data_IF_083567534571
#
_entry.id   IF_083567534571
#
_cell.length_a   1.000
_cell.length_b   1.000
_cell.length_c   1.000
_cell.angle_alpha   90.00
_cell.angle_beta   90.00
_cell.angle_gamma   90.00
#
_symmetry.space_group_name_H-M   'P 1'
#
loop_
_entity.id
_entity.type
_entity.pdbx_description
1 polymer ?
#
# COMPACT_ATOMS: atom_id res chain seq x y z
N UNK A 1 0.74 -8.64 32.27
CA UNK A 1 1.75 -9.96 31.64
C UNK A 1 1.00 -10.34 30.52
N UNK A 2 1.74 -10.28 29.85
CA UNK A 2 1.07 -11.28 28.45
C UNK A 2 0.94 -12.69 28.91
N UNK A 3 -0.21 -13.41 28.87
CA UNK A 3 -0.65 -14.73 29.31
C UNK A 3 -0.18 -15.57 27.41
N UNK A 4 0.91 -16.54 27.98
CA UNK A 4 1.32 -17.11 26.77
C UNK A 4 0.88 -18.40 26.37
N UNK A 5 0.07 -18.43 25.60
CA UNK A 5 -0.87 -19.97 25.30
C UNK A 5 0.41 -21.10 24.54
N UNK A 6 0.65 -22.32 24.72
CA UNK A 6 1.27 -22.87 23.47
C UNK A 6 0.08 -24.02 23.12
N UNK A 7 0.70 -24.15 22.07
CA UNK A 7 -0.24 -25.17 21.17
C UNK A 7 0.72 -25.88 20.31
N UNK A 8 0.53 -27.15 19.95
CA UNK A 8 1.50 -28.24 19.34
C UNK A 8 0.92 -28.19 17.71
N UNK A 9 1.82 -27.70 17.03
CA UNK A 9 1.86 -27.27 15.02
C UNK A 9 2.89 -28.69 14.93
N UNK A 10 1.74 -29.33 13.76
CA UNK A 10 2.39 -30.14 12.68
C UNK A 10 2.92 -29.76 11.27
N UNK A 11 4.23 -29.78 11.71
CA UNK A 11 5.06 -29.17 10.37
C UNK A 11 4.33 -30.34 9.03
N UNK A 12 4.43 -29.72 7.51
CA UNK A 12 4.35 -30.38 6.48
C UNK A 12 5.69 -31.72 6.63
N UNK A 13 6.41 -32.04 7.08
CA UNK A 13 6.81 -32.96 7.26
C UNK A 13 6.58 -34.18 8.27
N UNK A 14 5.42 -33.94 9.01
CA UNK A 14 4.98 -34.57 9.80
C UNK A 14 5.81 -34.53 11.39
N UNK A 15 6.82 -34.11 11.37
CA UNK A 15 7.09 -33.59 12.98
C UNK A 15 6.38 -32.52 13.36
N UNK A 16 6.21 -33.02 15.05
CA UNK A 16 5.04 -32.02 15.68
C UNK A 16 6.27 -31.26 16.62
N UNK A 17 5.87 -30.30 16.94
CA UNK A 17 6.57 -29.22 17.78
C UNK A 17 5.70 -28.12 18.42
N UNK A 18 6.28 -28.21 19.54
CA UNK A 18 5.27 -27.16 20.52
C UNK A 18 5.62 -25.75 19.94
N UNK A 19 4.25 -25.08 19.75
CA UNK A 19 4.57 -23.74 19.70
C UNK A 19 4.35 -22.91 20.70
N UNK A 20 5.11 -21.29 21.24
CA UNK A 20 4.62 -20.61 22.43
C UNK A 20 4.69 -19.22 22.15
N UNK A 21 3.59 -19.04 22.25
CA UNK A 21 3.13 -17.55 21.55
C UNK A 21 2.36 -16.80 22.74
N UNK A 22 2.32 -15.42 22.91
CA UNK A 22 0.71 -14.84 23.64
C UNK A 22 -0.01 -14.82 22.94
N UNK A 23 -1.22 -14.66 23.80
CA UNK A 23 -2.45 -14.87 23.42
C UNK A 23 -2.71 -13.75 22.41
N UNK A 24 -2.53 -12.89 22.29
CA UNK A 24 -2.61 -11.79 20.70
C UNK A 24 -1.92 -12.57 19.48
N UNK A 25 -1.21 -12.81 19.46
CA UNK A 25 -0.53 -13.50 18.54
C UNK A 25 -1.02 -14.70 17.68
N UNK A 26 -2.17 -15.64 18.85
CA UNK A 26 -2.52 -16.51 18.38
C UNK A 26 -3.82 -15.67 17.90
N UNK A 27 -4.27 -15.20 18.23
CA UNK A 27 -5.67 -14.24 17.94
C UNK A 27 -5.64 -13.76 16.26
N UNK A 28 -4.45 -13.42 16.27
CA UNK A 28 -4.01 -13.04 14.77
C UNK A 28 -3.85 -14.51 13.91
N UNK A 29 -3.33 -15.05 14.38
CA UNK A 29 -2.97 -16.01 13.55
C UNK A 29 -3.87 -16.93 13.01
N UNK A 30 -5.84 -16.97 14.34
CA UNK A 30 -6.69 -17.50 13.82
C UNK A 30 -7.29 -16.89 12.85
N UNK A 31 -7.35 -15.41 13.24
CA UNK A 31 -8.48 -14.72 12.39
C UNK A 31 -7.52 -14.46 10.69
N UNK A 32 -6.37 -14.72 10.51
CA UNK A 32 -4.98 -14.67 9.77
C UNK A 32 -5.45 -16.06 8.67
N UNK A 33 -6.17 -17.07 9.39
CA UNK A 33 -5.77 -18.24 9.04
C UNK A 33 -7.66 -18.47 8.32
N UNK A 34 -8.70 -17.58 9.08
CA UNK A 34 -9.83 -17.75 8.97
C UNK A 34 -10.15 -16.81 7.34
N UNK A 35 -9.54 -15.50 7.36
CA UNK A 35 -9.25 -15.20 5.91
C UNK A 35 -8.89 -15.90 4.99
N UNK A 36 -8.32 -16.61 5.23
CA UNK A 36 -7.81 -17.90 3.66
C UNK A 36 -8.62 -19.06 3.62
N UNK A 37 -9.70 -19.18 4.53
CA UNK A 37 -10.32 -20.48 4.25
C UNK A 37 -9.51 -21.57 5.13
N UNK A 38 -8.35 -21.68 5.58
CA UNK A 38 -7.50 -22.52 6.42
C UNK A 38 -7.41 -22.36 7.68
N UNK A 39 -6.81 -23.87 8.40
CA UNK A 39 -7.08 -23.67 9.94
C UNK A 39 -5.40 -23.44 10.03
N UNK A 40 -5.68 -22.81 11.24
CA UNK A 40 -4.39 -22.49 11.77
C UNK A 40 -3.50 -23.46 11.36
N UNK A 41 -3.57 -24.67 12.23
CA UNK A 41 -2.09 -25.15 11.59
C UNK A 41 -1.73 -25.07 10.22
N UNK A 42 -2.13 -25.79 9.05
CA UNK A 42 -2.19 -25.32 7.82
C UNK A 42 -1.20 -23.84 7.71
N UNK A 43 -1.82 -22.98 8.17
CA UNK A 43 -1.55 -21.45 8.10
C UNK A 43 0.33 -21.50 8.89
N UNK A 44 0.32 -21.85 9.54
CA UNK A 44 1.45 -21.63 10.53
C UNK A 44 2.36 -22.55 9.38
N UNK A 45 2.06 -24.06 8.88
CA UNK A 45 3.07 -24.73 8.55
C UNK A 45 3.35 -23.94 6.93
N UNK A 46 2.07 -23.66 6.37
CA UNK A 46 2.75 -22.33 4.98
C UNK A 46 3.60 -21.32 5.17
N UNK A 47 3.06 -20.36 6.18
CA UNK A 47 4.16 -19.40 6.92
C UNK A 47 5.26 -19.67 7.17
N UNK A 48 5.80 -20.95 7.84
CA UNK A 48 7.06 -21.75 8.31
C UNK A 48 8.10 -22.36 6.71
N UNK A 49 7.07 -22.79 6.24
CA UNK A 49 7.60 -23.43 4.61
C UNK A 49 8.78 -22.89 4.02
N UNK A 50 9.09 -21.46 4.07
CA UNK A 50 10.39 -20.76 3.80
C UNK A 50 11.40 -20.89 4.93
N UNK A 51 11.32 -21.50 5.75
CA UNK A 51 11.92 -21.18 6.94
C UNK A 51 12.07 -22.49 7.97
N UNK A 52 11.78 -23.43 7.21
CA UNK A 52 11.65 -24.73 7.61
C UNK A 52 13.20 -25.65 8.39
N UNK A 53 14.37 -24.66 8.24
CA UNK A 53 15.41 -24.80 8.86
C UNK A 53 15.72 -23.77 10.00
N UNK A 54 15.00 -23.15 10.07
CA UNK A 54 15.38 -22.02 11.43
C UNK A 54 15.43 -22.29 12.61
N UNK A 55 16.60 -21.83 13.33
CA UNK A 55 16.80 -21.98 14.68
C UNK A 55 15.70 -21.94 15.82
N UNK A 56 15.28 -20.59 14.80
CA UNK A 56 13.84 -19.86 16.24
C UNK A 56 12.33 -19.92 15.14
N UNK A 57 12.23 -21.31 14.97
CA UNK A 57 10.51 -21.01 14.82
C UNK A 57 9.23 -20.32 15.28
N UNK A 58 9.17 -19.92 16.40
CA UNK A 58 8.50 -19.03 17.04
C UNK A 58 8.49 -17.59 16.89
N UNK A 59 9.77 -17.33 16.66
CA UNK A 59 10.16 -15.89 16.17
C UNK A 59 9.72 -15.93 14.46
N UNK A 60 10.12 -16.92 13.77
CA UNK A 60 9.71 -16.72 12.40
C UNK A 60 8.13 -16.58 11.90
N UNK A 61 8.04 -17.38 13.11
CA UNK A 61 6.03 -17.59 12.89
C UNK A 61 5.16 -16.19 13.30
N UNK A 62 5.89 -15.79 14.24
CA UNK A 62 5.37 -14.00 14.90
C UNK A 62 5.95 -13.42 14.14
N UNK A 63 6.88 -13.30 13.06
CA UNK A 63 7.42 -11.81 12.03
C UNK A 63 6.12 -11.90 11.12
N UNK A 64 6.23 -13.45 10.49
CA UNK A 64 5.30 -13.87 9.43
C UNK A 64 3.97 -13.22 9.68
N UNK A 65 3.34 -13.73 10.69
CA UNK A 65 2.09 -13.08 11.31
C UNK A 65 2.09 -11.73 10.62
N UNK A 66 2.95 -10.80 12.11
CA UNK A 66 3.30 -9.46 11.96
C UNK A 66 3.18 -8.77 10.45
N UNK A 67 4.14 -9.59 9.93
CA UNK A 67 4.02 -8.75 8.22
C UNK A 67 2.73 -9.15 7.47
N UNK A 68 1.91 -10.36 7.46
CA UNK A 68 0.61 -10.55 7.10
C UNK A 68 -0.56 -9.12 7.42
N UNK A 69 -0.11 -9.14 8.86
CA UNK A 69 -1.24 -8.27 9.47
C UNK A 69 -0.60 -6.80 8.88
N UNK A 70 0.49 -6.36 8.68
CA UNK A 70 0.90 -4.90 7.66
C UNK A 70 0.14 -5.17 6.68
N UNK A 71 0.57 -5.87 5.36
CA UNK A 71 -0.01 -6.23 4.28
C UNK A 71 -1.72 -6.23 4.41
N UNK A 72 -2.19 -6.42 4.76
CA UNK A 72 -3.21 -6.94 4.49
C UNK A 72 -3.87 -4.79 5.44
N UNK A 73 -3.44 -4.74 6.01
CA UNK A 73 -4.02 -3.07 6.31
C UNK A 73 -3.42 -2.35 5.53
N UNK A 74 -2.41 -2.56 4.97
CA UNK A 74 -1.74 -1.33 3.70
C UNK A 74 -2.75 -1.70 2.82
N UNK A 75 -3.20 -2.87 2.00
CA UNK A 75 -4.04 -3.61 1.07
C UNK A 75 -5.24 -2.92 1.22
N UNK A 76 -6.21 -2.86 2.07
CA UNK A 76 -7.06 -2.64 2.81
C UNK A 76 -7.50 -1.13 2.19
N UNK A 77 -6.31 -0.66 2.98
CA UNK A 77 -6.44 0.85 2.75
C UNK A 77 -6.39 1.28 1.59
N UNK A 78 -5.31 0.80 0.58
CA UNK A 78 -5.39 1.24 -0.37
C UNK A 78 -6.37 0.93 -1.54
N UNK A 79 -7.56 -0.46 -1.32
CA UNK A 79 -8.51 -0.70 -1.99
C UNK A 79 -9.44 0.28 -1.51
N UNK A 80 -10.01 0.91 -0.52
CA UNK A 80 -10.74 2.02 -0.07
C UNK A 80 -10.33 3.01 -1.06
N UNK A 81 -9.12 3.27 -0.60
CA UNK A 81 -8.68 4.87 -1.41
C UNK A 81 -8.55 4.21 -3.06
N UNK A 82 -8.64 3.81 -3.25
CA UNK A 82 -8.85 3.18 -5.07
C UNK A 82 -10.47 3.64 -5.46
N UNK A 83 -11.48 2.87 -4.73
CA UNK A 83 -12.69 2.46 -4.39
C UNK A 83 -13.23 3.98 -4.54
N UNK A 84 -12.45 5.03 -3.57
CA UNK A 84 -12.86 6.66 -3.36
C UNK A 84 -12.10 7.20 -4.67
N UNK A 85 -10.94 7.09 -5.03
CA UNK A 85 -10.42 7.78 -6.30
C UNK A 85 -11.41 7.64 -7.60
N UNK A 86 -12.10 6.17 -7.99
CA UNK A 86 -12.44 5.70 -9.12
C UNK A 86 -14.22 6.79 -8.98
N UNK A 87 -14.51 7.33 -7.27
CA UNK A 87 -15.64 7.83 -8.11
C UNK A 87 -15.74 9.26 -8.04
N UNK A 88 -14.42 9.74 -8.10
CA UNK A 88 -14.43 11.02 -7.94
C UNK A 88 -13.79 12.34 -9.25
N UNK A 89 -14.28 13.29 -9.79
CA UNK A 89 -14.52 13.62 -11.07
C UNK A 89 -12.52 14.49 -11.14
N UNK A 90 -12.15 14.87 -10.08
CA UNK A 90 -10.68 14.90 -10.04
C UNK A 90 -9.49 14.43 -10.45
N UNK A 91 -9.66 12.81 -9.39
CA UNK A 91 -8.93 12.26 -9.03
C UNK A 91 -8.79 10.51 -9.89
N UNK A 92 -10.14 10.66 -10.84
CA UNK A 92 -10.05 9.28 -11.39
C UNK A 92 -9.36 8.59 -12.14
N UNK A 93 -9.03 9.71 -12.60
CA UNK A 93 -7.35 9.78 -13.95
C UNK A 93 -5.92 9.67 -13.33
N UNK A 94 -5.93 9.67 -12.18
CA UNK A 94 -4.69 10.27 -10.89
C UNK A 94 -3.90 8.90 -10.90
N UNK A 95 -2.35 9.29 -10.66
CA UNK A 95 -1.48 7.56 -10.97
C UNK A 95 -0.62 8.20 -10.15
N UNK A 96 0.39 7.21 -9.35
CA UNK A 96 1.40 7.56 -8.84
C UNK A 96 2.38 7.30 -10.10
N UNK A 97 3.88 8.09 -9.60
CA UNK A 97 4.77 7.92 -10.54
C UNK A 97 6.06 8.44 -9.94
N UNK A 98 7.00 7.35 -10.54
CA UNK A 98 8.66 7.27 -9.84
C UNK A 98 9.50 9.15 -10.45
N UNK A 99 9.93 8.83 -10.29
CA UNK A 99 10.93 9.70 -10.46
C UNK A 99 11.42 9.88 -12.15
N UNK A 100 11.65 8.71 -12.50
CA UNK A 100 12.29 8.32 -14.01
C UNK A 100 10.98 9.15 -14.72
N UNK A 101 9.62 8.11 -14.51
CA UNK A 101 8.33 8.97 -14.93
C UNK A 101 7.99 10.23 -14.74
N UNK A 102 8.25 11.14 -13.52
CA UNK A 102 7.70 12.49 -13.52
C UNK A 102 8.67 13.49 -14.14
N UNK A 103 10.08 12.79 -14.43
CA UNK A 103 11.16 13.46 -14.87
C UNK A 103 10.68 13.62 -16.64
N UNK A 104 10.73 12.52 -17.00
CA UNK A 104 9.74 12.32 -18.55
C UNK A 104 8.54 12.62 -18.72
N UNK A 105 7.46 12.96 -18.00
CA UNK A 105 6.18 13.66 -18.29
C UNK A 105 6.79 15.06 -18.11
N UNK A 106 7.65 15.85 -17.17
CA UNK A 106 7.81 17.34 -16.85
C UNK A 106 8.96 17.61 -18.00
N UNK A 107 9.12 17.12 -18.68
CA UNK A 107 10.65 17.39 -19.95
C UNK A 107 9.62 17.47 -21.42
N UNK A 108 8.55 17.08 -21.22
CA UNK A 108 7.37 16.95 -22.23
C UNK A 108 6.42 18.09 -21.89
N UNK A 109 6.24 18.21 -20.55
CA UNK A 109 5.18 19.26 -20.10
C UNK A 109 5.31 20.59 -20.71
N UNK A 110 4.34 21.82 -20.79
CA UNK A 110 4.37 22.90 -20.63
C UNK A 110 3.86 23.37 -19.11
N UNK A 111 5.15 23.53 -18.07
CA UNK A 111 4.69 24.00 -16.87
C UNK A 111 4.65 25.41 -16.77
N UNK A 112 3.13 25.54 -16.24
CA UNK A 112 3.40 27.02 -15.69
C UNK A 112 3.65 27.69 -14.55
N UNK A 113 3.79 26.68 -13.86
CA UNK A 113 3.96 27.24 -12.62
C UNK A 113 4.05 26.13 -11.26
N UNK A 114 5.18 26.49 -10.33
CA UNK A 114 5.27 25.70 -9.35
C UNK A 114 5.56 26.41 -8.24
N UNK A 115 4.83 25.45 -6.86
CA UNK A 115 4.70 26.08 -5.58
C UNK A 115 5.38 24.95 -4.54
N UNK A 116 6.48 25.31 -4.26
CA UNK A 116 7.10 24.77 -2.91
C UNK A 116 6.36 24.75 -1.57
N UNK A 117 5.92 23.95 -0.91
CA UNK A 117 5.60 23.72 0.32
C UNK A 117 6.17 23.00 1.45
N UNK A 118 7.79 22.79 1.31
CA UNK A 118 8.57 22.62 2.06
C UNK A 118 8.71 20.57 2.36
N UNK A 119 7.76 19.59 2.00
CA UNK A 119 7.55 18.87 2.20
C UNK A 119 7.12 18.09 0.62
N UNK A 120 6.64 18.89 0.02
CA UNK A 120 6.71 18.62 -2.09
C UNK A 120 6.19 19.93 -2.27
N UNK A 121 6.34 20.04 -3.49
CA UNK A 121 5.98 20.54 -4.42
C UNK A 121 5.36 20.48 -5.81
N UNK A 122 4.02 21.33 -5.33
CA UNK A 122 3.27 21.22 -6.61
C UNK A 122 3.26 21.99 -7.87
N UNK A 123 3.41 21.35 -9.24
CA UNK A 123 3.54 21.53 -10.39
C UNK A 123 2.44 21.53 -11.27
N UNK A 124 2.33 22.81 -12.10
CA UNK A 124 0.94 22.55 -12.73
C UNK A 124 1.05 23.37 -14.25
N UNK A 125 0.36 22.89 -15.01
CA UNK A 125 0.29 22.98 -16.42
C UNK A 125 -0.34 22.43 -17.13
N UNK A 126 0.34 21.80 -18.57
CA UNK A 126 -0.05 20.95 -19.51
C UNK A 126 0.40 20.12 -19.81
N UNK A 127 -0.35 18.80 -20.27
CA UNK A 127 0.54 17.71 -20.86
C UNK A 127 0.93 17.87 -22.10
N UNK A 128 1.64 16.80 -23.12
CA UNK A 128 1.69 16.80 -23.96
C UNK A 128 0.54 16.59 -25.20
N UNK A 129 -0.67 16.78 -24.43
CA UNK A 129 -1.63 16.64 -25.10
C UNK A 129 -2.28 18.03 -25.32
N UNK A 130 -2.13 18.85 -24.48
CA UNK A 130 -2.35 20.20 -23.80
C UNK A 130 -3.78 19.73 -23.12
N UNK A 131 -3.83 18.84 -22.14
CA UNK A 131 -4.61 18.49 -21.07
C UNK A 131 -4.27 19.11 -19.84
N UNK A 132 -4.88 19.98 -18.62
CA UNK A 132 -4.82 20.66 -17.86
C UNK A 132 -4.05 19.25 -16.49
N UNK A 133 -3.25 19.78 -16.17
CA UNK A 133 -2.26 18.54 -15.22
C UNK A 133 -1.85 19.48 -14.29
N UNK A 134 -2.20 18.60 -12.54
CA UNK A 134 -1.38 18.58 -11.77
C UNK A 134 -0.40 17.35 -11.30
N UNK A 135 1.03 18.04 -11.01
CA UNK A 135 2.01 17.02 -10.67
C UNK A 135 2.23 17.48 -9.40
N UNK A 136 2.48 16.23 -8.09
CA UNK A 136 2.22 16.34 -7.04
C UNK A 136 3.83 15.69 -6.41
N UNK A 137 5.33 16.30 -6.49
CA UNK A 137 6.41 16.31 -6.63
C UNK A 137 6.72 15.61 -4.85
N UNK A 138 6.84 14.66 -4.43
CA UNK A 138 7.20 14.49 -3.03
C UNK A 138 9.26 15.07 -2.94
N UNK A 139 8.89 15.55 -1.79
CA UNK A 139 10.46 16.07 -1.07
C UNK A 139 11.06 15.06 -0.49
N UNK A 140 10.87 13.84 -0.75
CA UNK A 140 11.57 12.55 -0.09
C UNK A 140 12.26 11.59 -0.98
N UNK A 141 13.51 11.72 -1.23
CA UNK A 141 14.30 10.90 -1.88
C UNK A 141 13.63 9.58 -2.53
N UNK A 142 13.46 9.04 -3.30
CA UNK A 142 13.31 7.97 -3.98
C UNK A 142 11.72 7.71 -3.57
N UNK A 143 10.97 8.89 -3.40
CA UNK A 143 9.42 9.02 -3.03
C UNK A 143 8.49 9.07 -4.49
N UNK A 144 7.40 8.15 -4.02
CA UNK A 144 6.62 8.54 -5.19
C UNK A 144 5.83 9.64 -5.14
N UNK A 145 5.55 10.20 -6.63
CA UNK A 145 5.23 11.59 -7.15
C UNK A 145 3.40 10.76 -7.43
N UNK A 146 2.95 12.08 -7.13
CA UNK A 146 1.35 11.95 -7.80
C UNK A 146 0.44 13.08 -8.97
N UNK A 147 0.18 12.30 -10.29
CA UNK A 147 -0.03 13.34 -10.39
C UNK A 147 -1.41 12.95 -11.21
N UNK A 148 -2.76 14.10 -11.74
CA UNK A 148 -3.77 14.02 -11.78
C UNK A 148 -3.89 14.93 -12.84
N UNK A 149 -5.38 14.86 -13.46
CA UNK A 149 -5.28 15.11 -15.23
C UNK A 149 -7.35 15.98 -14.20
N UNK A 150 -7.17 17.31 -14.37
CA UNK A 150 -8.08 18.07 -14.47
C UNK A 150 -8.90 18.05 -15.72
N UNK A 151 -10.26 17.43 -14.78
CA UNK A 151 -11.32 17.02 -16.22
C UNK A 151 -11.61 18.25 -16.87
N UNK A 152 -11.89 18.53 -18.26
CA UNK A 152 -12.35 19.29 -19.12
C UNK A 152 -14.03 19.62 -18.66
N UNK A 153 -14.14 20.27 -17.77
CA UNK A 153 -15.31 20.86 -16.90
C UNK A 153 -15.70 21.71 -16.20
N UNK A 154 -14.30 21.48 -15.49
CA UNK A 154 -14.12 22.66 -14.28
C UNK A 154 -13.65 24.15 -14.55
N UNK A 155 -13.01 24.63 -15.78
CA UNK A 155 -13.33 25.73 -16.45
C UNK A 155 -14.42 26.34 -16.83
N UNK A 156 -14.71 27.46 -15.72
CA UNK A 156 -15.57 28.26 -15.56
C UNK A 156 -16.14 29.10 -16.96
N UNK A 157 -17.16 28.81 -17.35
CA UNK A 157 -17.56 29.68 -18.34
C UNK A 157 -17.41 31.39 -18.06
N UNK A 158 -16.30 31.98 -18.76
CA UNK A 158 -15.99 33.27 -18.93
C UNK A 158 -17.25 33.71 -19.39
N UNK A 159 -18.44 33.45 -19.52
CA UNK A 159 -19.57 34.55 -20.29
C UNK A 159 -19.62 35.80 -19.73
N UNK A 160 -19.13 36.87 -20.40
CA UNK A 160 -19.24 38.31 -20.49
C UNK A 160 -19.77 39.24 -19.35
N UNK A 161 -19.26 39.75 -19.03
CA UNK A 161 -20.12 41.11 -18.83
C UNK A 161 -19.12 42.46 -19.27
N UNK A 162 -19.81 43.34 -20.33
CA UNK A 162 -19.67 44.37 -21.34
C UNK A 162 -18.52 45.37 -19.73
#
# INVERSE_FOLDING_TARGET
MPTTAQRMLTLHSGRRIPMKLDEATWQAIDWLADQQSKTWQVWCADALAPASDAENMTAALREAAMCRLLEQTIFQDRAAQYAAMGNHPLIRDSGMLDDAELGSILEKAHVQGRLDFGGFEVVFGFDEHGQDCVWIRNGLRNGLHFAFIVPHGLTTSNEKHQ
#
